data_IF_703992460158
#
_entry.id   IF_703992460158
#
_cell.length_a   1.000
_cell.length_b   1.000
_cell.length_c   1.000
_cell.angle_alpha   90.00
_cell.angle_beta   90.00
_cell.angle_gamma   90.00
#
_symmetry.space_group_name_H-M   'P 1'
#
loop_
_entity.id
_entity.type
_entity.pdbx_description
1 polymer ?
#
# COMPACT_ATOMS: atom_id res chain seq x y z
N UNK A 1 -10.73 -4.80 13.04
CA UNK A 1 -9.48 -5.45 12.86
C UNK A 1 -9.66 -7.12 13.34
N UNK A 2 -10.22 -7.90 12.70
CA UNK A 2 -9.86 -9.05 13.34
C UNK A 2 -8.58 -9.73 12.97
N UNK A 3 -7.89 -9.99 13.73
CA UNK A 3 -6.68 -10.97 13.50
C UNK A 3 -6.98 -12.30 13.97
N UNK A 4 -6.72 -12.49 12.89
CA UNK A 4 -6.80 -14.78 12.59
C UNK A 4 -5.43 -14.15 13.18
N UNK A 5 -5.29 -15.48 14.04
CA UNK A 5 -4.04 -15.60 14.74
C UNK A 5 -4.12 -16.99 14.09
N UNK A 6 -3.61 -17.08 13.00
CA UNK A 6 -3.27 -18.31 12.39
C UNK A 6 -2.85 -19.33 13.39
N UNK A 7 -3.10 -20.37 13.68
CA UNK A 7 -2.60 -21.27 14.39
C UNK A 7 -1.32 -22.21 13.53
N UNK A 8 -0.06 -21.04 13.96
CA UNK A 8 0.66 -21.88 13.30
C UNK A 8 1.71 -22.68 13.65
N UNK A 9 1.26 -24.14 13.26
CA UNK A 9 1.52 -25.44 13.26
C UNK A 9 3.12 -25.54 13.15
N UNK A 10 3.80 -26.71 13.81
CA UNK A 10 4.78 -27.23 13.66
C UNK A 10 5.45 -27.38 12.16
N UNK A 11 4.38 -27.92 11.58
CA UNK A 11 5.07 -27.91 10.11
C UNK A 11 4.43 -26.69 8.51
N UNK A 12 4.03 -25.94 9.37
CA UNK A 12 3.74 -24.51 8.55
C UNK A 12 5.22 -24.36 7.69
N UNK A 13 4.98 -24.00 6.78
CA UNK A 13 6.10 -23.65 5.68
C UNK A 13 6.29 -21.79 6.35
N UNK A 14 8.20 -22.00 6.14
CA UNK A 14 9.09 -21.37 6.87
C UNK A 14 10.02 -20.53 5.55
N UNK A 15 10.25 -19.28 5.84
CA UNK A 15 11.25 -18.69 4.69
C UNK A 15 12.31 -19.75 4.64
N UNK A 16 12.81 -20.61 5.19
CA UNK A 16 14.11 -21.59 5.51
C UNK A 16 13.65 -22.14 4.08
N UNK A 17 12.51 -22.38 4.40
CA UNK A 17 12.19 -23.71 3.27
C UNK A 17 11.49 -23.15 2.04
N UNK A 18 11.19 -22.02 1.90
CA UNK A 18 11.10 -21.40 0.82
C UNK A 18 12.61 -21.09 -0.14
N UNK A 19 13.41 -20.61 0.64
CA UNK A 19 14.79 -20.77 0.02
C UNK A 19 15.00 -22.13 -0.60
N UNK A 20 15.13 -23.03 0.43
CA UNK A 20 15.86 -23.95 -0.19
C UNK A 20 14.86 -24.75 -1.46
N UNK A 21 13.31 -24.75 -1.55
CA UNK A 21 12.63 -25.21 -2.59
C UNK A 21 12.70 -24.33 -3.67
N UNK A 22 13.52 -22.89 -3.83
CA UNK A 22 13.64 -21.73 -4.93
C UNK A 22 15.02 -22.09 -5.38
N UNK A 23 15.90 -22.80 -4.37
CA UNK A 23 17.53 -23.06 -5.07
C UNK A 23 17.16 -24.91 -5.62
N UNK A 24 16.47 -25.84 -5.35
CA UNK A 24 16.08 -27.02 -5.95
C UNK A 24 15.63 -26.72 -7.40
N UNK A 25 14.76 -25.67 -7.18
CA UNK A 25 14.02 -24.86 -8.63
C UNK A 25 14.82 -24.59 -9.96
N UNK A 26 15.98 -24.06 -8.91
CA UNK A 26 17.11 -23.19 -9.63
C UNK A 26 17.77 -24.55 -10.63
N UNK A 27 18.77 -25.53 -9.62
CA UNK A 27 18.78 -26.36 -10.36
C UNK A 27 18.47 -27.57 -11.05
N UNK A 28 16.97 -27.75 -10.80
CA UNK A 28 16.50 -28.61 -11.69
C UNK A 28 15.99 -28.13 -12.65
N UNK A 29 15.56 -26.74 -12.99
CA UNK A 29 15.34 -26.18 -14.28
C UNK A 29 16.61 -25.68 -14.87
N UNK A 30 16.94 -24.49 -14.85
CA UNK A 30 17.85 -23.73 -15.98
C UNK A 30 19.21 -24.36 -15.63
N UNK A 31 19.85 -24.91 -14.45
CA UNK A 31 20.87 -25.56 -14.26
C UNK A 31 21.28 -26.52 -14.88
N UNK A 32 20.21 -27.74 -15.24
CA UNK A 32 19.63 -28.58 -15.57
C UNK A 32 20.26 -28.66 -16.88
N UNK A 33 19.33 -27.77 -17.56
CA UNK A 33 18.93 -27.41 -18.74
C UNK A 33 20.14 -27.17 -19.97
N UNK A 34 20.93 -26.08 -18.82
CA UNK A 34 22.40 -25.23 -19.13
C UNK A 34 23.15 -27.28 -19.26
N UNK A 35 23.24 -27.78 -18.58
CA UNK A 35 24.20 -29.15 -18.52
C UNK A 35 23.49 -29.97 -19.27
N UNK A 36 22.50 -30.32 -20.07
CA UNK A 36 21.86 -30.64 -21.05
C UNK A 36 22.71 -30.39 -22.32
N UNK A 37 22.54 -28.64 -23.17
CA UNK A 37 23.19 -27.87 -23.98
C UNK A 37 24.29 -27.80 -23.72
N UNK A 38 25.13 -28.23 -22.81
CA UNK A 38 26.85 -28.38 -22.27
C UNK A 38 27.06 -29.77 -23.32
N UNK A 39 26.43 -30.66 -22.44
CA UNK A 39 26.64 -31.89 -22.95
C UNK A 39 26.50 -32.36 -24.50
N UNK A 40 25.46 -31.66 -25.57
CA UNK A 40 24.82 -31.99 -26.30
C UNK A 40 25.99 -30.97 -27.20
N UNK A 41 26.83 -29.78 -26.79
CA UNK A 41 28.11 -29.12 -27.12
C UNK A 41 29.06 -30.08 -27.38
N UNK A 42 29.42 -30.95 -26.23
CA UNK A 42 30.16 -32.14 -26.29
C UNK A 42 30.48 -33.23 -27.07
N UNK A 43 28.85 -33.70 -27.06
CA UNK A 43 28.48 -34.86 -27.46
C UNK A 43 26.89 -34.39 -28.57
N UNK A 44 27.31 -34.27 -29.83
CA UNK A 44 25.88 -33.95 -30.83
C UNK A 44 25.02 -35.16 -30.60
N UNK A 45 23.93 -35.46 -30.66
CA UNK A 45 23.09 -36.34 -30.21
C UNK A 45 23.43 -37.57 -31.11
N UNK A 46 23.47 -37.08 -32.85
CA UNK A 46 24.01 -38.27 -34.10
C UNK A 46 24.62 -39.15 -33.20
N UNK A 47 25.84 -38.33 -32.63
CA UNK A 47 26.99 -39.41 -32.34
C UNK A 47 26.63 -39.88 -30.78
N UNK A 48 25.89 -39.71 -29.90
CA UNK A 48 25.73 -39.91 -28.48
C UNK A 48 25.93 -41.46 -28.47
N UNK A 49 24.82 -42.25 -29.53
CA UNK A 49 25.33 -43.92 -28.93
C UNK A 49 27.00 -44.77 -28.96
N UNK A 50 27.47 -43.53 -30.26
CA UNK A 50 28.87 -44.61 -30.68
C UNK A 50 29.61 -44.28 -29.40
N UNK A 51 29.52 -42.89 -28.99
CA UNK A 51 30.49 -42.24 -27.64
C UNK A 51 30.26 -42.82 -26.63
N UNK A 52 29.04 -43.16 -26.10
CA UNK A 52 28.57 -43.92 -25.17
C UNK A 52 28.89 -45.42 -25.10
N UNK A 53 28.73 -46.21 -26.06
CA UNK A 53 29.21 -47.19 -26.52
C UNK A 53 30.91 -47.66 -26.02
N UNK A 54 32.08 -46.70 -26.67
CA UNK A 54 33.58 -46.41 -26.97
C UNK A 54 33.25 -45.95 -25.02
N UNK A 55 33.02 -45.00 -24.34
CA UNK A 55 33.55 -44.61 -23.27
C UNK A 55 33.06 -45.37 -22.17
N UNK A 56 32.32 -46.80 -22.20
CA UNK A 56 31.31 -47.48 -21.77
C UNK A 56 31.98 -48.06 -20.17
N UNK A 57 33.43 -48.59 -20.65
CA UNK A 57 34.46 -48.91 -19.58
C UNK A 57 34.75 -47.49 -18.35
N UNK A 58 34.25 -46.29 -19.21
CA UNK A 58 34.62 -44.98 -18.07
C UNK A 58 33.38 -44.62 -16.97
N UNK A 59 32.37 -45.31 -17.14
CA UNK A 59 31.21 -45.03 -16.63
C UNK A 59 31.22 -46.01 -15.14
N UNK A 60 30.99 -44.57 -14.36
CA UNK A 60 30.68 -45.91 -12.98
C UNK A 60 29.65 -46.85 -12.50
N UNK A 61 29.01 -47.34 -11.83
CA UNK A 61 27.89 -48.28 -11.39
C UNK A 61 26.93 -46.89 -11.47
N UNK A 62 25.48 -47.05 -12.18
CA UNK A 62 24.77 -46.39 -12.76
C UNK A 62 23.49 -47.10 -12.32
N UNK A 63 23.01 -46.24 -11.79
CA UNK A 63 21.13 -47.22 -11.29
C UNK A 63 20.53 -47.41 -12.13
N UNK A 64 19.66 -48.52 -11.94
CA UNK A 64 18.75 -48.87 -13.00
C UNK A 64 18.04 -48.03 -14.23
N UNK A 65 17.80 -46.99 -13.57
CA UNK A 65 16.75 -45.73 -15.03
C UNK A 65 17.65 -45.19 -15.34
N UNK A 66 19.08 -45.04 -14.94
CA UNK A 66 20.28 -44.04 -15.59
C UNK A 66 20.78 -44.85 -16.78
N UNK A 67 20.75 -46.49 -16.50
CA UNK A 67 21.28 -47.51 -17.49
C UNK A 67 20.16 -47.48 -18.23
N UNK A 68 18.83 -47.82 -17.94
CA UNK A 68 17.88 -47.86 -19.18
C UNK A 68 17.80 -46.00 -20.11
N UNK A 69 17.99 -45.77 -19.59
CA UNK A 69 18.10 -44.27 -20.49
C UNK A 69 19.42 -44.31 -21.11
N UNK A 70 20.45 -44.20 -20.72
CA UNK A 70 21.85 -44.12 -21.96
C UNK A 70 22.48 -45.40 -22.43
N UNK A 71 21.73 -46.95 -21.86
CA UNK A 71 22.25 -48.02 -22.73
C UNK A 71 21.39 -48.67 -22.45
N UNK A 72 20.10 -48.81 -23.73
CA UNK A 72 18.75 -49.71 -23.55
C UNK A 72 19.10 -51.11 -24.19
N UNK A 73 18.39 -52.49 -23.77
CA UNK A 73 18.66 -53.34 -24.10
C UNK A 73 18.48 -54.00 -25.39
N UNK A 74 17.97 -53.07 -26.15
CA UNK A 74 17.90 -52.86 -27.66
C UNK A 74 18.55 -52.47 -28.35
N UNK A 75 19.95 -52.31 -27.51
CA UNK A 75 20.97 -51.74 -28.14
C UNK A 75 21.04 -50.62 -29.21
N UNK A 76 20.54 -49.18 -28.78
CA UNK A 76 20.37 -48.45 -29.71
C UNK A 76 19.75 -46.98 -28.86
N UNK A 77 20.68 -46.54 -28.09
CA UNK A 77 20.14 -45.13 -27.30
C UNK A 77 18.59 -44.27 -28.38
N UNK A 78 17.68 -44.29 -27.94
CA UNK A 78 16.24 -43.73 -28.67
C UNK A 78 15.89 -42.92 -26.97
N UNK A 79 16.84 -42.55 -25.87
CA UNK A 79 16.64 -41.33 -25.11
C UNK A 79 16.99 -39.62 -25.50
N UNK A 80 16.07 -39.23 -25.13
CA UNK A 80 16.34 -37.55 -25.15
C UNK A 80 17.35 -37.29 -23.52
N UNK A 81 17.75 -36.13 -24.52
CA UNK A 81 18.62 -35.44 -23.54
C UNK A 81 18.00 -34.95 -22.22
N UNK A 82 16.88 -34.25 -22.72
CA UNK A 82 15.80 -33.70 -21.94
C UNK A 82 15.16 -34.99 -20.96
N UNK A 83 15.17 -35.51 -20.52
CA UNK A 83 15.43 -36.87 -19.88
C UNK A 83 16.27 -37.29 -18.38
N UNK A 84 17.44 -36.54 -18.96
CA UNK A 84 18.57 -36.34 -18.23
C UNK A 84 18.45 -35.64 -17.07
N UNK A 85 18.32 -35.81 -15.87
CA UNK A 85 18.51 -35.20 -14.25
C UNK A 85 20.27 -34.94 -14.33
N UNK A 86 20.32 -34.36 -13.60
CA UNK A 86 21.71 -33.09 -12.99
C UNK A 86 22.90 -34.20 -12.60
N UNK A 87 22.42 -35.52 -11.93
CA UNK A 87 22.75 -36.62 -11.26
C UNK A 87 24.13 -37.43 -12.76
N UNK A 88 22.81 -37.66 -13.73
CA UNK A 88 23.29 -38.29 -14.92
C UNK A 88 24.20 -37.40 -15.97
N UNK A 89 23.86 -36.25 -16.41
CA UNK A 89 24.84 -35.23 -16.78
C UNK A 89 26.37 -34.78 -16.41
N UNK A 90 25.89 -34.92 -14.65
CA UNK A 90 27.77 -34.86 -14.03
C UNK A 90 28.13 -36.18 -14.33
N UNK A 91 27.91 -37.14 -14.51
CA UNK A 91 28.61 -38.70 -14.71
C UNK A 91 28.81 -38.53 -16.33
N UNK A 92 28.07 -38.23 -17.38
CA UNK A 92 28.72 -38.47 -18.42
C UNK A 92 29.52 -36.79 -19.11
N UNK A 93 29.31 -35.75 -18.23
CA UNK A 93 30.26 -34.52 -18.39
C UNK A 93 31.69 -34.76 -17.84
N UNK A 94 31.49 -35.56 -17.01
CA UNK A 94 32.71 -35.66 -15.94
C UNK A 94 33.65 -37.22 -16.68
N UNK A 95 32.70 -38.03 -16.98
CA UNK A 95 33.15 -39.21 -17.55
C UNK A 95 33.54 -39.55 -18.53
N UNK A 96 32.94 -38.78 -19.74
CA UNK A 96 32.86 -39.17 -21.16
C UNK A 96 33.18 -37.90 -22.15
N UNK A 97 32.80 -36.80 -21.60
CA UNK A 97 33.57 -35.63 -22.56
C UNK A 97 34.61 -34.96 -22.58
N UNK A 98 35.63 -35.94 -22.08
CA UNK A 98 36.96 -35.47 -22.00
C UNK A 98 37.48 -34.67 -21.26
N UNK A 99 36.55 -33.39 -20.40
CA UNK A 99 37.14 -32.67 -19.72
C UNK A 99 38.30 -32.63 -18.45
N UNK A 100 39.23 -31.47 -19.36
CA UNK A 100 40.50 -31.77 -18.08
C UNK A 100 40.00 -31.22 -16.87
N UNK A 101 40.62 -31.83 -15.77
CA UNK A 101 40.07 -31.78 -14.74
C UNK A 101 40.42 -30.19 -13.46
N UNK A 102 39.36 -30.08 -13.11
CA UNK A 102 40.12 -28.55 -12.47
C UNK A 102 41.02 -29.10 -11.00
N UNK A 103 41.84 -28.13 -10.76
CA UNK A 103 42.72 -28.02 -9.89
C UNK A 103 42.57 -28.96 -8.71
N UNK A 104 41.71 -28.94 -8.27
CA UNK A 104 41.66 -29.61 -6.87
C UNK A 104 41.21 -30.99 -7.21
N UNK A 105 40.94 -31.60 -8.37
CA UNK A 105 40.25 -32.72 -9.09
C UNK A 105 38.58 -33.03 -8.46
N UNK A 106 37.75 -33.96 -9.02
CA UNK A 106 36.35 -33.95 -9.38
C UNK A 106 35.85 -34.58 -7.82
N UNK A 107 34.50 -34.25 -7.08
CA UNK A 107 34.22 -34.41 -6.11
C UNK A 107 34.90 -33.51 -4.79
N UNK A 108 35.90 -32.62 -5.19
CA UNK A 108 36.54 -31.57 -4.33
C UNK A 108 35.72 -30.48 -4.90
N UNK A 109 35.88 -29.47 -3.55
CA UNK A 109 35.43 -28.20 -3.64
C UNK A 109 36.34 -27.51 -4.84
N UNK A 110 36.05 -26.64 -5.88
CA UNK A 110 36.83 -25.66 -6.51
C UNK A 110 37.88 -24.75 -6.16
N UNK A 111 38.63 -24.02 -6.44
CA UNK A 111 38.71 -22.93 -5.90
C UNK A 111 37.82 -22.05 -6.20
N UNK A 112 37.97 -20.65 -5.42
CA UNK A 112 36.78 -19.75 -5.90
C UNK A 112 37.17 -18.82 -7.18
N UNK A 113 38.52 -18.74 -7.63
CA UNK A 113 39.06 -18.26 -8.84
C UNK A 113 38.53 -19.29 -9.77
N UNK A 114 38.49 -20.25 -10.22
CA UNK A 114 38.78 -21.19 -10.90
C UNK A 114 37.14 -21.40 -11.55
N UNK A 115 37.75 -21.02 -13.27
CA UNK A 115 36.47 -21.01 -14.08
C UNK A 115 36.45 -21.64 -15.10
N UNK A 116 36.90 -22.67 -14.86
CA UNK A 116 36.87 -23.81 -16.00
C UNK A 116 35.92 -24.58 -16.03
N UNK A 117 35.01 -25.17 -17.18
CA UNK A 117 33.87 -25.83 -17.32
C UNK A 117 33.97 -26.70 -16.07
N UNK A 118 35.16 -27.88 -15.87
CA UNK A 118 34.76 -28.75 -14.66
C UNK A 118 34.77 -27.72 -13.17
N UNK A 119 35.25 -27.22 -12.90
CA UNK A 119 34.92 -26.73 -11.86
C UNK A 119 33.94 -25.70 -11.76
N UNK A 120 33.20 -25.34 -12.65
CA UNK A 120 31.84 -24.87 -12.87
C UNK A 120 30.95 -26.02 -12.95
N UNK A 121 30.47 -27.33 -13.44
CA UNK A 121 30.15 -28.18 -13.50
C UNK A 121 30.26 -29.02 -11.77
N UNK A 122 31.49 -29.00 -11.29
CA UNK A 122 31.67 -29.65 -9.89
C UNK A 122 31.11 -28.62 -8.82
N UNK A 123 30.56 -27.37 -8.97
CA UNK A 123 29.82 -26.28 -8.33
C UNK A 123 28.37 -26.82 -8.29
N UNK A 124 28.01 -26.97 -9.76
CA UNK A 124 26.38 -27.42 -9.93
C UNK A 124 26.15 -28.16 -9.14
N UNK A 125 27.06 -29.39 -9.05
CA UNK A 125 26.73 -30.78 -8.62
C UNK A 125 26.53 -30.80 -7.06
N UNK A 126 28.32 -30.07 -6.48
CA UNK A 126 27.76 -29.39 -5.05
C UNK A 126 26.85 -29.20 -4.19
N UNK A 127 25.77 -27.87 -5.14
CA UNK A 127 25.21 -27.77 -4.95
C UNK A 127 23.74 -27.91 -4.96
N UNK A 128 23.52 -29.29 -5.80
CA UNK A 128 22.24 -29.67 -5.58
C UNK A 128 22.67 -31.19 -4.73
N UNK A 129 23.73 -31.41 -4.17
CA UNK A 129 24.16 -32.44 -3.23
C UNK A 129 23.43 -31.76 -1.66
N UNK A 130 23.43 -29.82 -1.76
CA UNK A 130 23.41 -29.21 -0.40
C UNK A 130 21.95 -29.57 -0.36
N UNK A 131 21.14 -29.13 -1.77
CA UNK A 131 20.10 -28.94 -1.44
C UNK A 131 18.95 -30.61 -1.14
N UNK A 132 19.40 -31.56 -1.66
CA UNK A 132 19.20 -32.89 -1.73
C UNK A 132 19.49 -33.50 -0.10
N UNK A 133 20.22 -32.96 0.83
CA UNK A 133 20.82 -33.62 2.00
C UNK A 133 20.14 -32.21 3.29
N UNK A 134 19.51 -30.73 2.53
CA UNK A 134 19.22 -30.27 3.77
C UNK A 134 18.10 -30.62 4.45
N UNK A 135 18.10 -30.08 5.74
CA UNK A 135 16.64 -30.80 6.25
C UNK A 135 16.28 -29.91 7.09
N UNK A 136 16.32 -28.83 7.27
CA UNK A 136 16.41 -27.19 7.99
C UNK A 136 16.12 -26.92 7.29
N UNK A 137 16.42 -26.26 6.30
CA UNK A 137 15.94 -25.44 5.30
C UNK A 137 17.45 -24.44 4.49
N UNK A 138 17.47 -23.57 4.36
CA UNK A 138 18.45 -22.33 4.12
C UNK A 138 18.19 -20.89 4.64
N UNK A 139 18.81 -20.16 5.32
CA UNK A 139 18.79 -19.28 5.64
C UNK A 139 19.14 -18.40 4.72
N UNK A 140 18.51 -17.04 4.92
CA UNK A 140 18.53 -16.01 3.39
C UNK A 140 19.82 -15.39 3.40
N UNK A 141 21.38 -15.41 4.04
CA UNK A 141 22.34 -15.04 3.56
C UNK A 141 23.24 -16.50 3.14
N UNK A 142 22.52 -17.80 3.47
CA UNK A 142 23.17 -18.76 3.17
C UNK A 142 22.66 -18.95 0.77
N UNK A 143 21.19 -18.81 1.59
CA UNK A 143 20.33 -18.56 0.09
C UNK A 143 21.15 -17.75 -0.71
N UNK A 144 21.62 -16.68 -0.50
CA UNK A 144 22.25 -15.51 -1.60
C UNK A 144 23.68 -15.90 -1.62
N UNK A 145 24.56 -16.11 -0.72
CA UNK A 145 25.57 -16.90 -0.64
C UNK A 145 25.58 -18.03 -2.34
N UNK A 146 24.70 -19.03 -2.19
CA UNK A 146 24.29 -20.49 -2.78
C UNK A 146 23.93 -19.56 -4.33
N UNK A 147 23.27 -18.37 -4.34
CA UNK A 147 22.55 -18.20 -5.49
C UNK A 147 23.52 -17.22 -6.19
N UNK A 148 24.49 -16.29 -5.76
CA UNK A 148 25.71 -16.16 -6.42
C UNK A 148 27.01 -16.58 -7.21
N UNK A 149 26.91 -17.98 -5.99
CA UNK A 149 27.69 -18.48 -6.30
C UNK A 149 27.17 -19.92 -7.78
N UNK A 150 25.97 -20.34 -7.79
CA UNK A 150 25.48 -20.65 -9.07
C UNK A 150 25.54 -19.51 -10.24
N UNK A 151 24.89 -18.58 -9.87
CA UNK A 151 24.80 -17.58 -10.80
C UNK A 151 26.13 -17.02 -11.98
N UNK A 152 27.36 -17.23 -10.96
CA UNK A 152 28.52 -17.28 -11.78
C UNK A 152 29.16 -18.71 -12.39
N UNK A 153 28.92 -19.65 -11.93
CA UNK A 153 28.93 -20.43 -12.60
C UNK A 153 27.92 -20.76 -14.19
N UNK A 154 27.02 -20.60 -13.52
CA UNK A 154 26.29 -20.66 -15.07
C UNK A 154 26.25 -19.18 -16.41
N UNK A 155 26.63 -17.92 -15.99
CA UNK A 155 27.88 -16.64 -16.47
C UNK A 155 28.61 -17.50 -17.28
N UNK A 156 29.29 -18.24 -16.42
CA UNK A 156 30.88 -18.94 -16.81
C UNK A 156 30.73 -19.80 -18.15
N UNK A 157 29.86 -21.08 -17.80
CA UNK A 157 29.12 -21.72 -18.93
C UNK A 157 28.53 -21.30 -20.10
N UNK A 158 27.69 -19.90 -19.69
CA UNK A 158 26.79 -19.48 -21.02
C UNK A 158 27.98 -19.07 -21.75
N UNK A 159 28.98 -18.21 -20.87
CA UNK A 159 30.22 -17.72 -22.28
C UNK A 159 30.98 -18.78 -23.22
N UNK A 160 31.17 -20.36 -22.84
CA UNK A 160 31.73 -21.70 -23.43
C UNK A 160 30.49 -21.74 -24.68
N UNK A 161 29.40 -21.71 -24.25
CA UNK A 161 28.16 -21.73 -25.18
C UNK A 161 27.70 -21.16 -26.30
N UNK A 162 27.97 -20.23 -26.11
CA UNK A 162 27.42 -18.75 -26.77
C UNK A 162 25.83 -18.50 -26.34
N UNK A 163 25.46 -19.15 -25.17
CA UNK A 163 24.02 -18.98 -24.52
C UNK A 163 23.79 -17.77 -23.48
N UNK A 164 22.46 -17.51 -23.31
CA UNK A 164 22.51 -16.95 -21.82
C UNK A 164 21.08 -18.00 -20.90
N UNK A 165 21.79 -18.67 -20.25
CA UNK A 165 20.99 -18.97 -18.48
C UNK A 165 20.56 -17.98 -17.61
N UNK A 166 21.61 -16.73 -17.57
CA UNK A 166 21.56 -16.34 -16.97
C UNK A 166 20.47 -15.26 -16.39
N UNK A 167 19.65 -14.99 -17.35
CA UNK A 167 18.43 -14.64 -17.08
C UNK A 167 17.34 -15.11 -16.56
N UNK A 168 16.82 -16.47 -17.06
CA UNK A 168 16.66 -17.56 -16.59
C UNK A 168 16.84 -17.93 -15.39
N UNK A 169 18.04 -18.08 -14.56
CA UNK A 169 18.49 -17.73 -13.19
C UNK A 169 18.17 -16.52 -12.27
N UNK A 170 18.20 -15.59 -12.71
CA UNK A 170 17.54 -14.53 -12.19
C UNK A 170 16.00 -14.18 -12.49
N UNK A 171 15.14 -14.82 -12.86
CA UNK A 171 14.13 -14.64 -12.67
C UNK A 171 13.28 -15.56 -12.04
N UNK A 172 13.89 -16.81 -11.78
CA UNK A 172 13.82 -18.17 -11.10
C UNK A 172 13.80 -17.59 -9.12
N UNK A 173 15.04 -16.61 -8.74
CA UNK A 173 15.73 -15.79 -7.87
C UNK A 173 14.03 -15.14 -7.37
N UNK A 174 13.16 -14.30 -8.53
CA UNK A 174 12.41 -13.00 -8.07
C UNK A 174 10.75 -13.82 -8.42
N UNK A 175 10.61 -14.96 -9.44
CA UNK A 175 9.35 -15.79 -9.45
C UNK A 175 9.20 -16.08 -7.83
N UNK A 176 7.73 -16.08 -8.12
CA UNK A 176 6.78 -16.86 -7.38
C UNK A 176 6.59 -18.33 -6.63
N UNK A 177 6.50 -18.68 -5.78
CA UNK A 177 6.43 -20.07 -5.14
C UNK A 177 5.20 -20.34 -5.15
N UNK A 178 4.48 -19.79 -5.30
CA UNK A 178 2.56 -20.06 -5.59
C UNK A 178 1.96 -18.90 -6.73
N UNK A 179 2.30 -19.33 -7.73
CA UNK A 179 1.54 -18.69 -9.02
C UNK A 179 0.08 -18.12 -8.79
N UNK A 180 -0.38 -18.97 -8.11
CA UNK A 180 -1.91 -19.24 -7.55
C UNK A 180 -2.73 -18.27 -6.88
N UNK A 181 -1.68 -18.19 -5.64
CA UNK A 181 -2.38 -16.99 -4.53
C UNK A 181 -1.47 -16.12 -4.83
N UNK A 182 -0.23 -15.73 -5.53
CA UNK A 182 0.06 -14.72 -6.10
C UNK A 182 -0.95 -14.04 -7.28
N UNK A 183 -1.31 -14.73 -8.17
CA UNK A 183 -2.44 -14.20 -8.85
C UNK A 183 -3.77 -13.64 -7.85
N UNK A 184 -4.08 -14.56 -7.43
CA UNK A 184 -5.29 -14.11 -5.97
C UNK A 184 -4.96 -12.32 -5.42
N UNK A 185 -4.10 -12.68 -5.17
CA UNK A 185 -3.48 -11.37 -4.46
C UNK A 185 -3.67 -10.33 -5.61
N UNK A 186 -3.18 -10.56 -6.63
CA UNK A 186 -3.20 -9.48 -7.19
C UNK A 186 -4.56 -9.04 -8.04
N UNK A 187 -5.85 -9.67 -8.31
CA UNK A 187 -6.99 -9.74 -8.10
C UNK A 187 -7.38 -9.13 -7.50
N UNK A 188 -7.06 -9.40 -6.00
CA UNK A 188 -7.98 -8.49 -4.95
C UNK A 188 -7.51 -6.81 -4.73
N UNK A 189 -6.05 -6.95 -5.47
CA UNK A 189 -5.56 -5.56 -5.13
C UNK A 189 -5.82 -4.68 -6.68
N UNK A 190 -6.36 -5.53 -7.81
CA UNK A 190 -7.00 -5.02 -8.93
C UNK A 190 -8.41 -4.33 -8.43
N UNK A 191 -8.98 -5.15 -7.70
CA UNK A 191 -10.50 -4.64 -7.24
C UNK A 191 -10.31 -3.60 -6.31
N UNK A 192 -9.83 -3.50 -5.35
CA UNK A 192 -9.21 -2.60 -4.71
C UNK A 192 -9.24 -1.32 -5.25
N UNK A 193 -8.08 -1.15 -6.36
CA UNK A 193 -7.62 -0.14 -7.05
C UNK A 193 -9.04 0.26 -7.93
N UNK A 194 -9.99 -0.32 -8.18
CA UNK A 194 -11.31 -0.02 -8.92
C UNK A 194 -12.29 0.75 -8.18
N UNK A 195 -12.55 -0.12 -6.97
CA UNK A 195 -12.89 0.82 -5.69
C UNK A 195 -12.69 2.48 -5.78
N UNK A 196 -11.30 2.27 -5.24
CA UNK A 196 -10.62 3.46 -5.14
C UNK A 196 -10.52 5.07 -6.60
N UNK A 197 -11.01 4.29 -7.52
CA UNK A 197 -10.87 4.77 -9.01
C UNK A 197 -12.96 5.47 -8.87
N UNK A 198 -13.37 4.77 -8.46
CA UNK A 198 -14.86 5.20 -7.99
C UNK A 198 -15.55 5.89 -7.40
N UNK A 199 -14.38 5.90 -6.10
CA UNK A 199 -14.58 6.56 -4.59
C UNK A 199 -14.08 8.09 -5.92
N UNK A 200 -12.99 8.06 -5.98
CA UNK A 200 -12.20 9.49 -6.45
C UNK A 200 -13.21 10.40 -7.64
N UNK A 201 -13.89 9.74 -8.54
CA UNK A 201 -14.75 10.21 -9.44
C UNK A 201 -16.72 10.07 -8.74
N UNK A 202 -16.39 10.03 -7.61
CA UNK A 202 -17.82 10.52 -7.11
C UNK A 202 -17.44 11.60 -5.80
N UNK A 203 -15.93 11.90 -5.73
CA UNK A 203 -15.55 12.70 -5.09
C UNK A 203 -15.36 13.87 -5.67
N UNK A 204 -14.76 13.73 -7.15
CA UNK A 204 -15.09 14.81 -8.31
C UNK A 204 -16.10 15.59 -8.55
N UNK A 205 -17.09 14.52 -8.51
CA UNK A 205 -18.76 14.67 -9.41
C UNK A 205 -19.32 15.40 -7.79
N UNK A 206 -19.08 15.44 -6.56
CA UNK A 206 -19.39 15.82 -5.48
C UNK A 206 -18.77 17.65 -5.45
N UNK A 207 -17.47 17.78 -5.62
CA UNK A 207 -16.55 18.91 -5.74
C UNK A 207 -17.28 19.94 -6.78
N UNK A 208 -17.03 19.76 -7.65
CA UNK A 208 -18.43 19.87 -8.83
C UNK A 208 -19.87 20.56 -8.38
N UNK A 209 -20.38 19.61 -7.82
CA UNK A 209 -21.91 19.99 -7.36
C UNK A 209 -21.94 21.16 -6.38
N UNK A 210 -20.60 21.03 -5.37
CA UNK A 210 -20.54 22.22 -4.02
C UNK A 210 -20.12 22.98 -4.79
N UNK A 211 -19.39 23.63 -5.76
CA UNK A 211 -18.66 24.69 -6.60
C UNK A 211 -20.34 25.65 -7.18
N UNK A 212 -21.23 24.74 -7.79
CA UNK A 212 -22.22 25.22 -8.05
C UNK A 212 -23.09 25.40 -7.01
N UNK A 213 -23.46 24.61 -6.04
CA UNK A 213 -24.06 25.18 -5.51
C UNK A 213 -23.81 26.68 -4.33
N UNK A 214 -22.51 26.70 -3.84
CA UNK A 214 -21.64 27.94 -3.74
C UNK A 214 -21.88 29.22 -4.38
N UNK A 215 -21.67 28.76 -5.72
CA UNK A 215 -22.01 29.92 -6.40
C UNK A 215 -23.37 30.19 -6.75
N UNK A 216 -24.56 29.43 -6.21
CA UNK A 216 -25.68 29.81 -6.14
C UNK A 216 -26.11 30.31 -4.84
N UNK A 217 -25.44 30.56 -3.86
CA UNK A 217 -25.82 30.39 -2.52
C UNK A 217 -25.27 32.42 -2.90
N UNK A 218 -24.14 32.80 -3.25
CA UNK A 218 -23.39 33.81 -3.24
C UNK A 218 -24.51 34.76 -4.59
N UNK A 219 -24.68 34.13 -5.64
CA UNK A 219 -26.04 34.42 -5.60
C UNK A 219 -27.12 35.44 -5.45
N UNK A 220 -27.65 34.16 -4.10
CA UNK A 220 -28.87 34.44 -3.40
C UNK A 220 -28.43 35.48 -2.94
N UNK A 221 -27.36 35.89 -1.86
CA UNK A 221 -26.94 36.51 -0.98
C UNK A 221 -26.85 37.99 -1.65
N UNK A 222 -26.37 37.80 -2.88
CA UNK A 222 -26.55 39.59 -4.18
C UNK A 222 -27.67 39.71 -4.20
N UNK A 223 -29.07 38.54 -4.66
CA UNK A 223 -29.93 38.81 -4.84
C UNK A 223 -31.12 39.40 -3.56
N UNK A 224 -31.17 38.76 -2.70
CA UNK A 224 -32.24 38.75 -1.20
C UNK A 224 -31.59 40.32 -0.99
N UNK A 225 -30.83 41.27 -1.60
CA UNK A 225 -30.63 42.55 -0.77
C UNK A 225 -32.20 43.52 -0.99
N UNK A 226 -33.09 42.63 -0.78
CA UNK A 226 -34.16 44.24 -0.53
C UNK A 226 -33.24 44.73 1.55
N UNK A 227 -33.47 45.78 1.35
CA UNK A 227 -32.77 46.81 1.76
C UNK A 227 -32.67 46.57 3.31
N UNK A 228 -33.07 45.60 4.34
CA UNK A 228 -33.55 45.74 5.73
C UNK A 228 -32.55 44.94 6.39
N UNK A 229 -31.19 44.19 6.28
CA UNK A 229 -30.20 43.99 7.12
C UNK A 229 -28.90 44.27 6.62
N UNK A 230 -29.04 45.55 5.97
CA UNK A 230 -27.70 46.35 6.61
C UNK A 230 -27.88 46.74 8.12
N UNK A 231 -27.21 45.51 8.82
CA UNK A 231 -26.68 45.59 10.10
C UNK A 231 -25.81 47.23 9.63
N UNK A 232 -26.27 48.24 9.62
CA UNK A 232 -25.63 49.21 9.90
C UNK A 232 -24.41 49.59 11.21
N UNK A 233 -23.30 49.78 10.58
CA UNK A 233 -22.29 50.03 11.63
C UNK A 233 -22.93 50.89 12.69
N UNK A 234 -23.55 52.08 12.22
CA UNK A 234 -24.52 52.36 13.58
C UNK A 234 -25.37 51.59 14.74
N UNK A 235 -25.62 50.15 14.65
CA UNK A 235 -26.13 49.75 15.77
C UNK A 235 -25.42 49.37 16.65
N UNK A 236 -24.36 49.14 16.00
CA UNK A 236 -22.80 48.44 16.78
C UNK A 236 -22.46 49.41 17.63
N UNK A 237 -22.06 50.32 17.47
CA UNK A 237 -21.99 51.83 18.02
C UNK A 237 -22.87 51.81 19.29
N UNK A 238 -24.26 51.72 18.67
CA UNK A 238 -24.97 52.03 20.12
C UNK A 238 -25.11 51.31 21.23
N UNK A 239 -25.27 49.89 20.41
CA UNK A 239 -25.10 48.99 21.72
C UNK A 239 -23.50 49.04 22.61
N UNK A 240 -22.51 49.31 21.90
CA UNK A 240 -20.84 49.60 22.62
C UNK A 240 -21.36 50.36 23.92
N UNK A 241 -22.05 51.67 23.45
CA UNK A 241 -22.01 52.92 23.90
C UNK A 241 -23.16 53.05 25.33
N UNK A 242 -24.37 51.61 25.16
CA UNK A 242 -24.87 51.46 26.27
C UNK A 242 -24.78 50.63 27.03
N UNK A 243 -23.21 49.60 26.71
CA UNK A 243 -22.56 48.88 27.55
C UNK A 243 -21.34 49.41 28.49
N UNK A 244 -20.93 50.39 28.06
CA UNK A 244 -20.07 51.30 28.73
C UNK A 244 -20.75 52.27 29.36
N UNK A 245 -21.94 53.36 29.34
CA UNK A 245 -22.67 53.57 30.40
C UNK A 245 -22.76 52.54 31.48
N UNK A 246 -23.80 51.81 30.90
CA UNK A 246 -24.35 50.50 31.59
C UNK A 246 -23.20 50.20 32.84
N UNK A 247 -22.02 50.20 33.10
CA UNK A 247 -21.09 50.11 33.64
C UNK A 247 -21.23 50.97 35.44
N UNK A 248 -21.78 52.08 34.69
CA UNK A 248 -21.82 53.02 36.01
C UNK A 248 -23.09 52.71 36.47
N UNK A 249 -24.47 51.83 36.19
CA UNK A 249 -25.48 52.23 36.34
C UNK A 249 -25.94 51.14 37.81
N UNK A 250 -26.27 52.16 38.43
CA UNK A 250 -26.84 51.36 40.05
C UNK A 250 -28.20 51.72 39.92
N UNK A 251 -28.56 50.23 40.20
CA UNK A 251 -30.15 49.79 40.18
C UNK A 251 -30.87 50.95 41.22
N UNK A 252 -32.30 51.18 41.08
CA UNK A 252 -32.75 52.14 41.70
C UNK A 252 -34.13 51.47 42.00
N UNK A 253 -35.26 51.37 43.22
CA UNK A 253 -36.83 51.02 43.04
C UNK A 253 -37.48 51.54 41.59
N UNK A 254 -37.20 52.49 41.02
CA UNK A 254 -37.43 52.52 39.89
C UNK A 254 -37.12 51.38 38.89
N UNK A 255 -36.23 51.74 38.74
CA UNK A 255 -35.72 49.97 37.68
C UNK A 255 -36.39 48.74 37.71
N UNK A 256 -36.13 48.13 39.02
CA UNK A 256 -36.52 47.29 39.66
C UNK A 256 -37.57 46.55 39.35
N UNK A 257 -38.52 47.94 39.69
CA UNK A 257 -40.33 47.86 39.36
C UNK A 257 -40.31 47.76 37.66
N UNK A 258 -39.55 48.37 37.00
CA UNK A 258 -39.39 47.79 35.04
C UNK A 258 -39.42 46.51 35.05
N UNK A 259 -38.42 45.84 35.98
CA UNK A 259 -38.33 44.59 35.71
C UNK A 259 -39.59 43.87 35.70
N UNK A 260 -40.12 43.80 36.58
CA UNK A 260 -41.62 43.06 37.43
C UNK A 260 -42.58 43.53 36.32
N UNK A 261 -42.62 44.86 35.67
CA UNK A 261 -43.58 45.12 35.13
C UNK A 261 -43.52 44.62 33.66
N UNK A 262 -42.41 44.70 33.15
CA UNK A 262 -42.34 44.00 31.62
C UNK A 262 -42.62 42.65 32.00
N UNK A 263 -42.07 41.71 32.43
CA UNK A 263 -42.21 40.05 33.01
C UNK A 263 -44.32 39.83 32.56
N UNK A 264 -45.12 40.96 32.95
CA UNK A 264 -46.12 40.63 33.00
C UNK A 264 -47.10 41.53 32.10
N UNK A 265 -46.15 42.45 31.23
CA UNK A 265 -47.08 43.32 30.61
C UNK A 265 -46.26 43.53 28.74
N UNK A 266 -47.34 43.51 28.07
CA UNK A 266 -46.77 43.69 26.67
C UNK A 266 -46.17 45.18 26.06
N UNK A 267 -46.93 45.96 27.25
CA UNK A 267 -46.54 47.53 26.87
C UNK A 267 -46.09 48.07 28.18
N UNK A 268 -45.01 48.58 28.26
CA UNK A 268 -44.15 49.56 29.47
C UNK A 268 -43.68 50.60 28.99
N UNK A 269 -44.69 52.07 29.38
CA UNK A 269 -44.13 53.34 29.43
C UNK A 269 -43.30 54.01 30.55
N UNK A 270 -42.06 54.35 30.49
CA UNK A 270 -41.58 54.93 31.25
C UNK A 270 -41.52 56.75 31.21
N UNK A 271 -42.37 57.27 32.09
CA UNK A 271 -42.54 58.65 32.17
C UNK A 271 -41.48 59.31 33.75
N UNK A 272 -41.55 60.33 33.50
CA UNK A 272 -40.41 61.37 34.97
C UNK A 272 -40.09 62.48 33.91
N UNK A 273 -39.48 63.47 35.25
CA UNK A 273 -38.74 64.65 34.90
C UNK A 273 -37.50 64.39 34.44
N UNK A 274 -37.08 66.13 33.66
CA UNK A 274 -35.85 65.51 33.05
C UNK A 274 -34.73 65.38 33.92
N UNK A 275 -34.10 64.38 33.70
CA UNK A 275 -32.68 63.89 34.18
C UNK A 275 -32.76 63.03 35.19
N UNK A 276 -34.27 62.38 34.75
CA UNK A 276 -34.74 61.73 36.61
C UNK A 276 -34.18 59.70 35.85
N UNK A 277 -33.18 59.93 34.24
CA UNK A 277 -32.81 58.65 34.88
C UNK A 277 -33.50 57.66 33.66
N UNK A 278 -34.59 58.40 32.91
CA UNK A 278 -35.43 57.33 32.05
C UNK A 278 -34.67 56.38 31.15
N UNK A 279 -34.24 57.17 30.03
CA UNK A 279 -32.66 56.62 29.17
C UNK A 279 -31.82 55.56 29.61
N UNK A 280 -31.50 55.74 30.68
CA UNK A 280 -30.29 54.85 31.51
C UNK A 280 -31.22 53.79 31.79
N UNK A 281 -32.41 53.93 32.48
CA UNK A 281 -33.21 52.59 32.67
C UNK A 281 -33.68 51.74 31.15
N UNK A 282 -34.19 52.21 30.40
CA UNK A 282 -34.47 51.98 29.02
C UNK A 282 -33.20 50.95 28.83
N UNK A 283 -32.07 51.31 28.56
CA UNK A 283 -31.11 50.92 27.80
C UNK A 283 -30.17 50.09 29.04
N UNK A 284 -30.63 49.92 29.80
CA UNK A 284 -29.68 48.80 30.87
C UNK A 284 -30.83 47.20 30.63
N UNK A 285 -32.29 47.64 30.84
CA UNK A 285 -33.22 47.27 30.43
C UNK A 285 -33.16 46.40 29.39
N UNK A 286 -32.92 46.88 28.22
CA UNK A 286 -32.40 46.51 27.16
C UNK A 286 -31.55 45.79 26.72
N UNK A 287 -30.27 45.81 27.77
CA UNK A 287 -29.09 44.93 27.82
C UNK A 287 -29.08 43.98 28.31
N UNK A 288 -30.69 43.50 29.32
CA UNK A 288 -30.66 42.55 29.94
C UNK A 288 -31.69 41.64 29.43
N UNK A 289 -31.98 42.30 27.97
CA UNK A 289 -32.89 41.21 27.27
C UNK A 289 -32.44 40.85 26.71
N UNK A 290 -31.37 41.52 26.11
CA UNK A 290 -30.11 41.02 24.99
C UNK A 290 -29.45 39.62 25.55
N UNK A 291 -29.06 40.14 27.49
CA UNK A 291 -28.44 38.72 28.01
C UNK A 291 -29.44 37.58 27.73
N UNK A 292 -30.51 37.84 28.06
CA UNK A 292 -31.44 36.59 28.07
C UNK A 292 -31.95 36.17 27.00
N UNK A 293 -30.91 36.60 25.56
CA UNK A 293 -31.39 35.96 24.26
C UNK A 293 -32.60 36.44 22.97
N UNK A 294 -32.93 37.59 23.74
CA UNK A 294 -33.98 38.44 23.21
C UNK A 294 -33.30 39.50 21.98
N UNK A 295 -34.37 39.03 20.76
CA UNK A 295 -33.84 40.66 19.77
C UNK A 295 -34.21 41.87 20.20
N UNK A 296 -33.25 42.72 20.39
CA UNK A 296 -33.58 44.09 21.34
C UNK A 296 -33.48 44.93 20.18
N UNK A 297 -34.44 45.75 19.88
CA UNK A 297 -34.47 46.81 18.95
C UNK A 297 -34.55 48.10 19.41
N UNK A 298 -33.71 49.31 19.39
CA UNK A 298 -33.93 50.43 19.72
C UNK A 298 -34.41 51.02 18.52
N UNK A 299 -35.51 52.09 19.08
CA UNK A 299 -36.33 52.85 17.54
C UNK A 299 -36.14 54.32 18.04
N UNK A 300 -36.40 55.44 17.33
CA UNK A 300 -36.34 56.41 17.41
C UNK A 300 -37.66 57.14 17.58
N UNK A 301 -38.29 56.95 16.62
CA UNK A 301 -39.97 56.87 16.23
C UNK A 301 -41.03 55.93 16.42
N UNK A 302 -41.96 56.54 16.88
CA UNK A 302 -43.18 54.99 17.49
C UNK A 302 -43.71 54.84 15.55
N UNK A 303 -43.55 55.06 14.71
CA UNK A 303 -43.72 54.85 13.02
C UNK A 303 -42.70 52.83 13.45
N UNK A 304 -41.69 53.35 13.52
CA UNK A 304 -40.51 52.12 13.47
C UNK A 304 -41.03 50.68 14.45
N UNK A 305 -41.94 50.75 15.50
CA UNK A 305 -42.80 50.23 16.24
C UNK A 305 -43.89 49.34 15.35
N UNK A 306 -44.17 49.80 14.31
CA UNK A 306 -45.13 49.08 13.58
C UNK A 306 -44.66 48.40 12.91
N UNK A 307 -43.44 48.94 12.28
CA UNK A 307 -42.89 47.87 11.05
C UNK A 307 -41.97 46.50 11.60
N UNK A 308 -42.17 46.39 13.08
CA UNK A 308 -41.06 45.35 13.97
C UNK A 308 -42.59 44.38 14.01
N UNK A 309 -43.06 45.09 14.66
CA UNK A 309 -44.31 44.22 15.24
C UNK A 309 -45.37 42.97 14.12
N UNK A 310 -44.74 43.45 13.41
CA UNK A 310 -45.61 42.37 12.16
C UNK A 310 -44.19 41.37 11.95
N UNK A 311 -42.98 41.32 12.77
CA UNK A 311 -41.69 39.90 12.80
C UNK A 311 -42.35 39.47 14.32
N UNK A 312 -42.75 38.44 14.18
CA UNK A 312 -42.58 37.91 15.62
C UNK A 312 -41.50 37.56 16.59
N UNK A 313 -41.94 37.70 17.81
CA UNK A 313 -40.82 37.87 18.67
C UNK A 313 -39.47 39.11 19.01
N UNK A 314 -40.26 40.73 19.14
CA UNK A 314 -38.95 41.49 19.06
C UNK A 314 -39.33 42.14 19.86
N UNK A 315 -38.59 42.06 21.15
CA UNK A 315 -38.47 43.73 22.31
C UNK A 315 -38.51 44.78 21.52
N UNK A 316 -39.00 45.86 21.75
CA UNK A 316 -38.59 47.23 20.78
C UNK A 316 -38.94 48.35 22.12
N UNK A 317 -37.58 49.11 22.16
CA UNK A 317 -37.57 50.09 23.28
C UNK A 317 -37.62 52.14 22.43
N UNK A 318 -38.21 52.49 22.59
CA UNK A 318 -38.66 54.19 22.09
C UNK A 318 -37.65 55.28 23.74
N UNK A 319 -36.95 55.85 23.24
CA UNK A 319 -36.50 56.73 23.97
C UNK A 319 -36.58 57.97 23.41
N UNK A 320 -37.47 59.21 24.11
CA UNK A 320 -37.49 60.55 23.80
C UNK A 320 -36.41 61.24 24.87
#
# INVERSE_FOLDING_TARGET
MCSIAMASTSYAATEEMTNINRASRLLMGPCTDQLRDLLRFYIPPASFPSVIQRERSRLPSLTDPQRKLILPNSGVYSGNYDDMDISLLYILLRNVCGLQVHNKGWGKTPDSSDRSVSANVERLRLARNRCGHSTVGMSKNDFNLFWSEIRAAVVDLDKVLGINYEKEVDFVRTDTMDPKMDQQYRDQLLDQIKEIVNITNTIESLKSSHRKMNERVLAIENSNILPSIKENEYKKDTFQQWKEEDKLFVPTKASEKIETLIENNNLVIVSGHSGSGKSTIIQHTGLEYLKRGWIVCPVDRVEEIKEIYETEHVFSMMHE
#
